data_IF_782768631024
#
_entry.id   IF_782768631024
#
_cell.length_a   1.000
_cell.length_b   1.000
_cell.length_c   1.000
_cell.angle_alpha   90.00
_cell.angle_beta   90.00
_cell.angle_gamma   90.00
#
_symmetry.space_group_name_H-M   'P 1'
#
loop_
_entity.id
_entity.type
_entity.pdbx_description
1 polymer ?
#
# COMPACT_ATOMS: atom_id res chain seq x y z
N UNK A 1 20.74 -30.06 -17.79
CA UNK A 1 20.81 -30.55 -16.14
C UNK A 1 20.27 -29.16 -15.91
N UNK A 2 19.12 -29.26 -15.50
CA UNK A 2 18.23 -27.99 -14.70
C UNK A 2 18.85 -27.83 -13.09
N UNK A 3 19.76 -27.09 -12.53
CA UNK A 3 19.85 -27.16 -11.18
C UNK A 3 18.84 -26.41 -10.35
N UNK A 4 17.38 -27.32 -9.93
CA UNK A 4 16.90 -26.90 -9.22
C UNK A 4 17.39 -26.12 -7.56
N UNK A 5 16.96 -24.88 -7.68
CA UNK A 5 17.84 -24.14 -6.60
C UNK A 5 16.58 -24.39 -5.08
N UNK A 6 16.45 -25.42 -4.33
CA UNK A 6 15.75 -25.82 -3.36
C UNK A 6 15.27 -24.93 -2.32
N UNK A 7 15.59 -23.24 -2.38
CA UNK A 7 14.84 -22.12 -1.95
C UNK A 7 14.67 -20.70 -2.87
N UNK A 8 14.64 -21.45 -3.98
CA UNK A 8 13.94 -20.65 -4.82
C UNK A 8 12.41 -20.05 -4.85
N UNK A 9 12.30 -19.15 -4.19
CA UNK A 9 11.19 -18.63 -4.00
C UNK A 9 10.44 -17.62 -5.72
N UNK A 10 10.02 -18.80 -6.88
CA UNK A 10 9.97 -17.99 -8.17
C UNK A 10 9.20 -16.74 -7.57
N UNK A 11 9.82 -15.74 -9.00
CA UNK A 11 8.49 -14.36 -8.91
C UNK A 11 6.87 -14.68 -9.48
N UNK A 12 5.87 -14.56 -8.81
CA UNK A 12 4.57 -14.81 -9.25
C UNK A 12 4.81 -14.73 -10.68
N UNK A 13 4.12 -15.84 -11.34
CA UNK A 13 4.26 -15.71 -13.30
C UNK A 13 2.84 -14.25 -13.36
N UNK A 14 1.74 -14.23 -12.51
CA UNK A 14 1.06 -13.35 -12.49
C UNK A 14 0.99 -12.14 -11.61
N UNK A 15 1.38 -11.10 -11.57
CA UNK A 15 0.83 -10.13 -10.35
C UNK A 15 -0.11 -8.95 -10.66
N UNK A 16 -0.28 -8.95 -11.96
CA UNK A 16 -1.49 -8.19 -12.32
C UNK A 16 -2.44 -8.64 -13.09
N UNK A 17 -4.01 -8.68 -12.54
CA UNK A 17 -5.15 -8.80 -12.99
C UNK A 17 -6.04 -7.76 -13.42
N UNK A 18 -6.75 -7.93 -14.78
CA UNK A 18 -7.51 -6.74 -15.15
C UNK A 18 -8.97 -6.92 -15.13
N UNK A 19 -9.33 -6.08 -14.37
CA UNK A 19 -11.01 -5.92 -14.16
C UNK A 19 -11.37 -4.79 -15.37
N UNK A 20 -11.35 -4.81 -16.67
CA UNK A 20 -11.35 -4.08 -17.68
C UNK A 20 -10.21 -3.24 -18.05
N UNK A 21 -10.68 -1.96 -17.97
CA UNK A 21 -9.29 -0.85 -18.12
C UNK A 21 -8.68 -0.91 -16.64
N UNK A 22 -8.90 -1.64 -15.90
CA UNK A 22 -8.07 -1.30 -14.23
C UNK A 22 -6.86 -2.55 -14.18
N UNK A 23 -5.76 -1.82 -13.79
CA UNK A 23 -4.88 -2.95 -13.93
C UNK A 23 -5.09 -3.22 -11.88
N UNK A 24 -5.52 -4.29 -11.56
CA UNK A 24 -5.39 -5.04 -10.27
C UNK A 24 -3.91 -5.28 -9.92
N UNK A 25 -3.56 -4.79 -9.07
CA UNK A 25 -1.72 -5.63 -8.70
C UNK A 25 -2.22 -6.23 -7.42
N UNK A 26 -1.66 -7.60 -7.11
CA UNK A 26 -2.14 -8.42 -5.75
C UNK A 26 -1.70 -8.02 -4.34
N UNK A 27 -0.36 -7.04 -4.81
CA UNK A 27 0.11 -6.34 -3.63
C UNK A 27 -1.00 -5.67 -3.23
N UNK A 28 -1.76 -4.63 -3.82
CA UNK A 28 -2.79 -4.01 -3.58
C UNK A 28 -3.99 -4.27 -2.82
N UNK A 29 -4.03 -5.87 -2.80
CA UNK A 29 -4.75 -6.77 -1.88
C UNK A 29 -4.73 -6.96 -0.89
N UNK A 30 -3.29 -7.23 -0.33
CA UNK A 30 -2.61 -7.61 0.71
C UNK A 30 -2.53 -6.53 1.45
N UNK A 31 -2.09 -4.98 0.81
CA UNK A 31 -2.48 -3.19 1.68
C UNK A 31 -3.94 -3.17 2.09
N UNK A 32 -4.69 -3.89 1.46
CA UNK A 32 -5.82 -3.48 1.66
C UNK A 32 -6.41 -4.63 3.22
N UNK A 33 -6.25 -6.04 2.74
CA UNK A 33 -6.17 -6.75 4.10
C UNK A 33 -5.24 -6.06 5.24
N UNK A 34 -3.88 -5.91 4.91
CA UNK A 34 -3.47 -5.03 6.26
C UNK A 34 -4.18 -4.35 6.81
N UNK A 35 -4.74 -3.52 6.40
CA UNK A 35 -5.53 -1.80 6.90
C UNK A 35 -6.76 -2.87 7.58
N UNK A 36 -6.94 -3.45 7.34
CA UNK A 36 -8.49 -3.86 7.52
C UNK A 36 -8.41 -4.59 9.06
N UNK A 37 -6.81 -5.26 8.95
CA UNK A 37 -6.36 -6.15 10.15
C UNK A 37 -5.88 -5.15 10.99
N UNK A 38 -5.43 -4.35 10.85
CA UNK A 38 -4.94 -3.11 11.48
C UNK A 38 -6.19 -2.39 12.15
N UNK A 39 -6.92 -1.81 11.86
CA UNK A 39 -8.26 -1.08 12.13
C UNK A 39 -8.61 -2.07 13.27
N UNK A 40 -9.10 -3.49 13.07
CA UNK A 40 -9.86 -4.71 13.30
C UNK A 40 -8.87 -4.61 14.83
N UNK A 41 -7.79 -4.56 15.40
CA UNK A 41 -6.70 -4.88 15.67
C UNK A 41 -7.26 -3.80 16.62
N UNK A 42 -6.87 -2.83 16.02
CA UNK A 42 -7.15 -1.52 16.54
C UNK A 42 -8.05 -1.42 17.37
N UNK A 43 -9.15 -1.01 17.02
CA UNK A 43 -10.39 -1.01 17.77
C UNK A 43 -10.97 -2.19 18.52
N UNK A 44 -10.88 -3.63 18.24
CA UNK A 44 -10.52 -4.31 19.47
C UNK A 44 -9.47 -3.99 20.97
N UNK A 45 -8.50 -3.69 20.36
CA UNK A 45 -7.56 -3.29 21.75
C UNK A 45 -8.01 -1.81 22.24
N UNK A 46 -8.49 -0.74 21.70
CA UNK A 46 -8.85 0.37 22.21
C UNK A 46 -10.02 0.11 22.79
N UNK A 47 -11.15 -0.37 22.38
CA UNK A 47 -12.26 -0.82 23.15
C UNK A 47 -12.03 -1.19 24.20
N UNK A 48 -10.97 -2.42 24.47
CA UNK A 48 -10.70 -3.40 25.27
C UNK A 48 -10.36 -2.64 26.76
N UNK A 49 -9.42 -1.21 26.46
CA UNK A 49 -9.15 -0.07 27.16
C UNK A 49 -10.50 0.68 27.62
N UNK A 50 -11.47 0.78 27.13
CA UNK A 50 -13.08 1.83 28.10
C UNK A 50 -12.64 2.49 26.46
N UNK A 51 -12.40 2.73 25.01
CA UNK A 51 -12.48 3.72 24.37
C UNK A 51 -13.78 3.47 23.60
N UNK A 52 -14.02 4.41 22.73
CA UNK A 52 -15.54 3.78 21.90
C UNK A 52 -15.23 3.46 20.84
N UNK A 53 -16.18 2.28 20.72
CA UNK A 53 -16.08 1.26 19.38
C UNK A 53 -16.30 2.23 18.06
N UNK A 54 -15.61 2.28 17.29
CA UNK A 54 -15.38 2.87 15.96
C UNK A 54 -14.81 3.95 15.75
N UNK A 55 -14.28 4.61 16.88
CA UNK A 55 -13.34 5.64 17.06
C UNK A 55 -12.01 5.78 16.28
N UNK A 56 -11.50 4.75 15.65
CA UNK A 56 -10.75 3.83 15.71
C UNK A 56 -10.58 3.52 13.50
N UNK A 57 -12.00 3.68 13.45
CA UNK A 57 -12.49 3.68 12.23
C UNK A 57 -12.80 4.77 11.46
N UNK A 58 -12.93 5.70 12.19
CA UNK A 58 -12.90 7.25 12.15
C UNK A 58 -11.92 7.39 11.86
N UNK A 59 -10.65 7.40 12.82
CA UNK A 59 -9.81 7.83 12.31
C UNK A 59 -8.52 7.31 10.98
N UNK A 60 -9.11 5.93 10.90
CA UNK A 60 -8.60 5.22 9.56
C UNK A 60 -9.11 5.76 8.07
N UNK A 61 -10.37 6.23 8.28
CA UNK A 61 -11.33 6.59 7.17
C UNK A 61 -10.41 8.18 6.65
N UNK A 62 -9.96 9.22 7.74
CA UNK A 62 -9.01 9.96 6.70
C UNK A 62 -7.84 9.83 6.71
N UNK A 63 -7.09 8.75 7.45
CA UNK A 63 -5.83 8.77 7.39
C UNK A 63 -4.99 7.80 6.32
N UNK A 64 -5.96 7.02 5.93
CA UNK A 64 -5.93 6.26 4.66
C UNK A 64 -5.56 7.19 3.65
N UNK A 65 -6.66 8.30 3.14
CA UNK A 65 -6.47 9.20 1.92
C UNK A 65 -4.99 9.60 2.18
N UNK A 66 -4.96 10.77 3.41
CA UNK A 66 -3.98 11.34 4.16
C UNK A 66 -2.47 10.35 3.72
N UNK A 67 -2.50 9.16 4.20
CA UNK A 67 -0.97 8.48 3.91
C UNK A 67 -0.96 8.10 2.30
N UNK A 68 -1.63 8.21 1.44
CA UNK A 68 -1.72 7.99 0.07
C UNK A 68 -0.99 8.88 -0.60
N UNK A 69 -1.67 10.05 -0.31
CA UNK A 69 -1.59 11.50 -0.83
C UNK A 69 -0.01 11.63 -0.30
N UNK A 70 0.45 11.34 1.01
CA UNK A 70 1.18 12.14 1.81
C UNK A 70 2.91 11.13 1.23
N UNK A 71 2.79 9.39 0.91
CA UNK A 71 3.30 8.84 0.40
C UNK A 71 3.53 9.38 -1.22
N UNK A 72 3.03 9.65 -1.79
CA UNK A 72 3.03 10.61 -3.36
C UNK A 72 3.72 11.79 -3.33
N UNK A 73 3.16 12.40 -2.46
CA UNK A 73 4.33 13.40 -1.82
C UNK A 73 5.70 13.63 -0.98
N UNK A 74 5.88 12.29 -0.86
CA UNK A 74 7.44 11.86 -0.22
C UNK A 74 7.98 11.47 -1.08
N UNK A 75 7.63 11.29 -2.27
CA UNK A 75 7.96 10.33 -3.69
C UNK A 75 8.30 11.83 -4.34
N UNK A 76 7.62 12.69 -4.69
CA UNK A 76 7.97 13.88 -5.23
C UNK A 76 9.02 14.75 -4.82
N UNK A 77 9.12 14.75 -3.23
CA UNK A 77 9.74 15.56 -2.50
C UNK A 77 11.41 15.00 -2.42
N UNK A 78 11.63 13.59 -3.01
CA UNK A 78 12.80 12.60 -3.06
C UNK A 78 12.95 12.56 -4.34
N UNK A 79 12.31 12.87 -5.44
CA UNK A 79 13.05 12.33 -6.65
C UNK A 79 12.25 13.87 -7.44
N UNK A 80 12.72 14.99 -6.93
CA UNK A 80 12.72 16.22 -7.67
C UNK A 80 13.33 16.82 -8.41
N UNK A 81 14.15 16.51 -8.32
CA UNK A 81 15.80 16.28 -9.22
C UNK A 81 15.53 15.88 -11.08
N UNK A 82 14.41 14.46 -10.44
CA UNK A 82 14.00 13.93 -11.81
C UNK A 82 13.04 14.64 -12.98
N UNK A 83 12.13 15.33 -11.73
CA UNK A 83 11.10 16.43 -12.62
C UNK A 83 11.58 17.71 -12.75
N UNK A 84 12.24 18.52 -12.55
CA UNK A 84 12.68 19.60 -12.23
C UNK A 84 14.16 20.09 -13.27
N UNK A 85 15.06 18.92 -12.94
CA UNK A 85 16.33 19.01 -13.50
C UNK A 85 16.81 19.59 -15.00
N UNK A 86 17.92 19.95 -15.18
CA UNK A 86 17.93 20.59 -16.88
C UNK A 86 18.20 19.05 -17.59
N UNK A 87 18.58 17.93 -17.21
CA UNK A 87 17.99 16.91 -18.22
C UNK A 87 16.26 15.92 -18.23
N UNK A 88 15.41 16.59 -17.12
CA UNK A 88 14.55 16.09 -16.68
C UNK A 88 13.77 15.76 -17.79
N UNK A 89 13.53 14.01 -17.91
CA UNK A 89 11.84 14.22 -19.00
C UNK A 89 11.05 14.64 -18.16
N UNK A 90 10.60 16.16 -18.06
CA UNK A 90 9.53 16.29 -18.96
C UNK A 90 8.63 15.52 -19.77
N UNK A 91 7.36 15.67 -19.52
CA UNK A 91 6.29 15.24 -20.68
C UNK A 91 6.88 15.79 -22.17
#
# INVERSE_FOLDING_TARGET
MTTQVVASIPSPDQATWYLGPIPLRAYALAIIAGIVVAIWLGNRRYVARGGEPGMITDIALWAVPFGIIGGRLYHVASDWQIYFGTDGRGV
#
